data_IF_517539682408
#
_entry.id   IF_517539682408
#
_cell.length_a   1.000
_cell.length_b   1.000
_cell.length_c   1.000
_cell.angle_alpha   90.00
_cell.angle_beta   90.00
_cell.angle_gamma   90.00
#
_symmetry.space_group_name_H-M   'P 1'
#
loop_
_entity.id
_entity.type
_entity.pdbx_description
1 polymer ?
#
# COMPACT_ATOMS: atom_id res chain seq x y z
N UNK A 1 6.92 1.76 10.28
CA UNK A 1 5.52 1.15 10.87
C UNK A 1 5.24 -0.31 10.39
N UNK A 2 5.85 -0.75 9.11
CA UNK A 2 5.29 -2.14 9.15
C UNK A 2 6.68 -2.83 8.90
N UNK A 3 7.41 -2.25 8.83
CA UNK A 3 9.18 -3.11 9.26
C UNK A 3 9.26 -4.27 10.03
N UNK A 4 9.65 -5.23 10.10
CA UNK A 4 9.51 -6.56 10.72
C UNK A 4 8.62 -7.36 10.75
N UNK A 5 7.24 -6.81 10.34
CA UNK A 5 6.16 -8.17 9.81
C UNK A 5 6.43 -9.05 9.45
N UNK A 6 5.93 -10.24 9.73
CA UNK A 6 6.47 -11.59 9.02
C UNK A 6 5.64 -11.59 7.38
N UNK A 7 4.43 -10.90 7.90
CA UNK A 7 3.44 -10.90 6.57
C UNK A 7 2.17 -9.76 6.55
N UNK A 8 2.31 -9.34 5.49
CA UNK A 8 0.95 -7.60 4.95
C UNK A 8 -0.63 -8.82 4.85
N UNK A 9 -1.21 -7.89 5.19
CA UNK A 9 -2.51 -7.90 4.86
C UNK A 9 -3.24 -6.75 4.05
N UNK A 10 -3.40 -7.16 2.82
CA UNK A 10 -3.61 -5.86 1.46
C UNK A 10 -5.06 -6.52 1.36
N UNK A 11 -6.69 -5.23 1.94
CA UNK A 11 -7.75 -5.76 1.67
C UNK A 11 -7.59 -5.28 0.32
N UNK A 12 -8.28 -6.17 -0.80
CA UNK A 12 -8.71 -5.99 -2.15
C UNK A 12 -9.81 -5.82 -2.77
N UNK A 13 -10.77 -5.84 -1.67
CA UNK A 13 -12.24 -6.21 -1.86
C UNK A 13 -13.16 -6.44 -0.84
N UNK A 14 -14.26 -6.47 -0.82
CA UNK A 14 -15.19 -6.82 -0.07
C UNK A 14 -16.04 -7.70 -0.43
N UNK A 15 -16.79 -9.05 0.76
CA UNK A 15 -17.68 -9.58 0.43
C UNK A 15 -19.35 -8.68 0.91
N UNK A 16 -20.22 -8.61 0.15
CA UNK A 16 -21.35 -7.90 0.59
C UNK A 16 -22.73 -8.60 0.15
N UNK A 17 -23.04 -9.33 1.15
CA UNK A 17 -24.61 -10.14 0.66
C UNK A 17 -24.31 -10.99 -0.13
N UNK A 18 -23.27 -11.38 -0.17
CA UNK A 18 -22.86 -13.32 -1.03
C UNK A 18 -21.82 -12.54 -2.19
N UNK A 19 -22.44 -11.45 -2.48
CA UNK A 19 -21.66 -10.87 -3.61
C UNK A 19 -19.81 -9.91 -3.50
N UNK A 20 -18.94 -10.21 -4.41
CA UNK A 20 -17.63 -9.84 -4.46
C UNK A 20 -17.97 -8.33 -4.46
N UNK A 21 -17.67 -7.15 -4.33
CA UNK A 21 -17.55 -5.70 -4.43
C UNK A 21 -15.76 -5.39 -4.53
N UNK A 22 -15.34 -4.63 -5.07
CA UNK A 22 -14.57 -4.30 -5.69
C UNK A 22 -13.94 -2.55 -5.13
N UNK A 23 -15.01 -1.84 -5.11
CA UNK A 23 -15.17 -0.84 -4.41
C UNK A 23 -15.78 -0.28 -3.06
N UNK A 24 -15.76 0.24 -2.36
CA UNK A 24 -15.78 0.68 -1.08
C UNK A 24 -17.56 1.07 -1.74
N UNK A 25 -18.45 0.62 -0.66
CA UNK A 25 -20.09 0.99 -1.04
C UNK A 25 -20.14 2.37 -0.49
N UNK A 26 -21.56 2.59 -0.58
CA UNK A 26 -21.68 4.07 -0.39
C UNK A 26 -22.59 3.82 1.15
N UNK A 27 -22.52 4.73 2.16
CA UNK A 27 -22.97 4.74 3.66
C UNK A 27 -22.52 4.17 4.32
N UNK A 28 -22.78 4.21 5.53
CA UNK A 28 -22.10 3.38 6.65
C UNK A 28 -22.81 2.06 6.87
N UNK A 29 -23.97 1.99 6.54
CA UNK A 29 -24.84 0.49 6.58
C UNK A 29 -24.09 -0.62 5.59
N UNK A 30 -23.92 -0.10 4.48
CA UNK A 30 -23.56 -0.92 3.88
C UNK A 30 -22.06 -1.63 4.02
N UNK A 31 -21.07 -0.04 4.75
CA UNK A 31 -19.89 -0.29 4.79
C UNK A 31 -19.57 -1.85 6.35
N UNK A 32 -20.66 -1.40 7.06
CA UNK A 32 -20.58 -2.00 8.75
C UNK A 32 -20.72 -3.80 8.04
N UNK A 33 -21.49 -3.75 7.04
CA UNK A 33 -21.90 -5.41 6.28
C UNK A 33 -20.77 -5.72 5.78
N UNK A 34 -19.54 -5.36 5.34
CA UNK A 34 -18.32 -6.14 4.58
C UNK A 34 -17.47 -7.00 4.96
N UNK A 35 -17.26 -7.96 4.54
CA UNK A 35 -16.09 -8.18 5.01
C UNK A 35 -15.07 -8.55 4.36
N UNK A 36 -13.83 -8.27 4.55
CA UNK A 36 -12.41 -7.74 3.87
C UNK A 36 -12.13 -9.24 2.88
N UNK A 37 -11.43 -9.31 1.78
CA UNK A 37 -11.24 -9.78 1.09
C UNK A 37 -9.48 -9.32 0.84
N UNK A 38 -8.42 -10.15 1.79
CA UNK A 38 -7.27 -10.20 2.12
C UNK A 38 -6.56 -10.80 0.84
N UNK A 39 -5.40 -9.85 0.39
CA UNK A 39 -4.41 -10.32 -0.31
C UNK A 39 -3.06 -10.74 0.64
N UNK A 40 -2.80 -11.47 0.97
CA UNK A 40 -1.63 -11.87 1.76
C UNK A 40 -0.20 -11.84 0.67
N UNK A 41 0.73 -10.97 1.72
CA UNK A 41 1.90 -10.38 0.59
C UNK A 41 2.96 -11.12 1.73
N UNK A 42 3.99 -11.15 1.41
CA UNK A 42 5.15 -11.64 2.37
C UNK A 42 5.63 -9.89 3.04
N UNK A 43 6.10 -9.84 4.63
CA UNK A 43 6.70 -9.16 5.13
C UNK A 43 8.08 -8.74 4.78
N UNK A 44 8.86 -7.88 5.28
CA UNK A 44 10.25 -7.73 5.00
C UNK A 44 10.87 -7.84 6.39
N UNK A 45 12.36 -8.15 6.20
CA UNK A 45 13.50 -7.80 7.27
C UNK A 45 14.07 -6.66 7.05
N UNK A 46 15.00 -5.98 8.16
CA UNK A 46 15.20 -4.87 7.80
C UNK A 46 14.36 -3.52 7.92
N UNK A 47 14.79 -2.55 7.69
CA UNK A 47 14.41 -1.03 7.52
C UNK A 47 13.84 0.12 6.50
N UNK A 48 13.06 0.58 6.62
CA UNK A 48 12.35 0.94 5.30
C UNK A 48 12.78 2.99 6.01
N UNK A 49 12.59 3.07 6.82
CA UNK A 49 13.16 3.95 7.74
C UNK A 49 13.90 4.76 7.17
N UNK A 50 13.98 6.14 6.91
CA UNK A 50 14.80 7.02 6.28
C UNK A 50 15.62 6.40 5.04
N UNK A 51 14.81 5.97 4.34
CA UNK A 51 15.24 5.15 2.72
C UNK A 51 15.04 6.37 1.43
N UNK A 52 16.19 6.96 0.84
CA UNK A 52 15.85 8.22 0.27
C UNK A 52 16.05 7.94 -1.19
N UNK A 53 15.80 6.50 -1.43
CA UNK A 53 16.06 6.00 -3.18
C UNK A 53 14.90 4.75 -3.01
N UNK A 54 14.53 4.65 -4.04
CA UNK A 54 13.58 3.04 -4.52
C UNK A 54 14.72 2.31 -4.18
N UNK A 55 15.91 1.70 -4.94
CA UNK A 55 16.65 0.64 -4.46
C UNK A 55 17.25 0.22 -2.70
N UNK A 56 16.96 1.51 -1.83
CA UNK A 56 16.93 1.62 -0.77
C UNK A 56 16.22 0.37 -0.05
N UNK A 57 14.83 0.51 -0.65
CA UNK A 57 13.93 -0.25 -0.15
C UNK A 57 14.32 -2.00 -0.17
N UNK A 58 13.78 -2.96 1.03
CA UNK A 58 13.54 -4.14 0.85
C UNK A 58 12.79 -4.62 -0.18
N UNK A 59 13.23 -5.68 -1.04
CA UNK A 59 12.91 -6.13 -2.32
C UNK A 59 10.82 -6.34 -2.09
N UNK A 60 10.54 -6.89 -0.96
CA UNK A 60 9.23 -7.08 -0.37
C UNK A 60 8.49 -6.17 0.16
N UNK A 61 8.52 -4.45 0.22
CA UNK A 61 8.51 -3.71 0.18
C UNK A 61 8.36 -2.86 -1.01
N UNK A 62 8.89 -2.99 -1.94
CA UNK A 62 8.78 -2.76 -3.24
C UNK A 62 7.67 -3.06 -4.00
N UNK A 63 7.60 -4.75 -3.24
CA UNK A 63 6.38 -5.66 -4.13
C UNK A 63 5.19 -5.18 -3.78
N UNK A 64 5.16 -4.53 -2.37
CA UNK A 64 4.04 -4.32 -1.65
C UNK A 64 3.54 -3.01 -2.65
N UNK A 65 4.64 -1.95 -2.56
CA UNK A 65 4.17 -0.75 -3.29
C UNK A 65 3.78 -0.78 -4.40
N UNK A 66 4.42 -1.85 -5.50
CA UNK A 66 3.92 -1.78 -7.01
C UNK A 66 2.40 -3.02 -6.76
N UNK A 67 1.95 -3.73 -5.87
CA UNK A 67 0.59 -4.44 -5.88
C UNK A 67 -0.51 -3.08 -5.60
N UNK A 68 0.07 -2.33 -4.78
CA UNK A 68 -0.91 -0.99 -4.27
C UNK A 68 -0.86 -0.56 -5.82
N UNK A 69 -0.37 -0.23 -7.01
CA UNK A 69 -0.01 0.66 -7.73
C UNK A 69 -0.94 -0.34 -9.02
N UNK A 70 -1.28 -1.80 -8.80
CA UNK A 70 -2.15 -2.33 -9.74
C UNK A 70 -3.51 -2.36 -9.23
N UNK A 71 -3.28 -2.27 -8.38
CA UNK A 71 -5.01 -2.40 -7.49
C UNK A 71 -5.52 -0.96 -7.74
N UNK A 72 -4.76 0.35 -7.85
CA UNK A 72 -5.55 1.63 -7.70
C UNK A 72 -5.45 1.95 -8.97
N UNK A 73 -4.70 0.88 -9.90
CA UNK A 73 -4.53 1.37 -11.44
C UNK A 73 -3.79 2.81 -11.59
N UNK A 74 -3.30 3.57 -10.67
CA UNK A 74 -2.26 4.44 -10.74
C UNK A 74 -0.97 4.47 -10.23
N UNK A 75 -0.24 5.26 -10.53
CA UNK A 75 1.77 5.37 -9.89
C UNK A 75 1.70 5.68 -8.71
N UNK A 76 2.73 5.47 -7.48
CA UNK A 76 2.98 5.88 -6.37
C UNK A 76 4.09 6.74 -6.98
N UNK A 77 3.91 7.89 -6.47
CA UNK A 77 4.88 9.20 -7.08
C UNK A 77 5.50 9.70 -5.74
N UNK A 78 5.36 9.59 -4.89
CA UNK A 78 5.42 9.86 -3.42
C UNK A 78 5.76 8.83 -2.31
N UNK A 79 7.01 8.47 -1.79
CA UNK A 79 6.99 7.59 -0.79
C UNK A 79 7.88 8.25 0.17
N UNK A 80 6.93 8.68 1.38
CA UNK A 80 7.49 9.01 2.65
C UNK A 80 8.53 7.84 3.20
N UNK A 81 9.20 7.77 4.09
CA UNK A 81 9.89 6.86 4.85
C UNK A 81 10.39 7.58 5.90
N UNK A 82 10.06 8.47 6.44
CA UNK A 82 10.27 8.93 7.89
C UNK A 82 9.96 10.69 8.19
N UNK A 83 10.03 11.04 9.34
CA UNK A 83 9.90 12.27 9.74
C UNK A 83 10.51 13.49 9.11
N UNK A 84 11.32 13.45 8.59
CA UNK A 84 12.09 14.61 8.29
C UNK A 84 11.99 14.75 6.74
N UNK A 85 12.08 16.09 6.12
CA UNK A 85 12.21 16.39 5.23
C UNK A 85 12.14 15.53 3.44
N UNK A 86 13.75 14.99 4.11
CA UNK A 86 14.89 14.19 2.81
C UNK A 86 14.86 12.88 3.15
N UNK A 87 13.75 12.42 3.87
CA UNK A 87 13.20 11.13 4.18
C UNK A 87 12.24 10.82 3.33
N UNK A 88 12.30 10.97 1.92
CA UNK A 88 11.16 10.89 0.59
C UNK A 88 11.35 10.61 -0.01
N UNK A 89 11.15 9.48 -0.83
CA UNK A 89 11.70 8.93 -1.97
C UNK A 89 10.58 9.90 -3.23
N UNK A 90 11.10 10.45 -4.12
CA UNK A 90 10.30 11.28 -5.31
C UNK A 90 10.60 10.04 -6.41
N UNK A 91 9.89 9.46 -6.89
CA UNK A 91 9.81 9.12 -8.01
C UNK A 91 9.17 9.61 -9.42
N UNK A 92 8.14 10.37 -9.45
CA UNK A 92 7.61 11.74 -10.35
C UNK A 92 7.50 13.05 -9.58
N UNK A 93 7.89 13.95 -9.79
CA UNK A 93 7.83 15.41 -9.17
C UNK A 93 6.57 15.77 -9.45
N UNK A 94 4.89 16.04 -8.85
CA UNK A 94 3.92 16.69 -8.96
C UNK A 94 4.14 17.88 -10.07
N UNK A 95 4.71 18.69 -10.17
CA UNK A 95 4.93 20.11 -10.85
C UNK A 95 5.81 20.05 -11.43
N UNK A 96 6.55 18.76 -12.27
CA UNK A 96 7.71 18.06 -13.03
C UNK A 96 7.14 18.41 -14.48
N UNK A 97 7.75 18.80 -15.35
CA UNK A 97 7.45 18.74 -17.00
C UNK A 97 7.56 17.16 -17.42
#
# INVERSE_FOLDING_TARGET
VLDGLPELKLCTGYMLDGKRIDLLPMGSEEVTSCEPIYETMAGWSGTTFGAQSWDALPQEARAYLHRIEEICEVPIDVISTGPERDETILRRHPFGA
#
